data_IF_114385321047
#
_entry.id   IF_114385321047
#
_cell.length_a   1.000
_cell.length_b   1.000
_cell.length_c   1.000
_cell.angle_alpha   90.00
_cell.angle_beta   90.00
_cell.angle_gamma   90.00
#
_symmetry.space_group_name_H-M   'P 1'
#
loop_
_entity.id
_entity.type
_entity.pdbx_description
1 polymer ?
#
# COMPACT_ATOMS: atom_id res chain seq x y z
N UNK A 1 3.87 38.38 -27.52
CA UNK A 1 2.43 38.29 -27.77
C UNK A 1 2.34 36.01 -27.81
N UNK A 2 3.56 35.80 -28.28
CA UNK A 2 4.06 34.60 -28.15
C UNK A 2 4.01 33.48 -27.03
N UNK A 3 4.18 34.34 -25.77
CA UNK A 3 3.92 33.38 -24.30
C UNK A 3 2.69 33.37 -23.88
N UNK A 4 1.60 34.19 -24.47
CA UNK A 4 -0.12 33.96 -24.11
C UNK A 4 -0.50 32.84 -24.95
N UNK A 5 0.20 32.39 -25.79
CA UNK A 5 -0.42 31.51 -27.09
C UNK A 5 0.05 30.33 -26.66
N UNK A 6 1.03 30.07 -25.86
CA UNK A 6 1.43 29.41 -25.55
C UNK A 6 0.75 28.29 -24.05
N UNK A 7 0.63 29.22 -23.00
CA UNK A 7 0.37 29.17 -21.88
C UNK A 7 -1.77 28.09 -22.35
N UNK A 8 -2.35 29.16 -23.40
CA UNK A 8 -3.94 28.53 -23.93
C UNK A 8 -3.62 27.04 -23.89
N UNK A 9 -2.66 26.80 -25.13
CA UNK A 9 -2.74 25.55 -26.03
C UNK A 9 -2.09 24.44 -25.04
N UNK A 10 -1.10 24.21 -23.93
CA UNK A 10 -0.89 23.70 -22.86
C UNK A 10 -2.11 23.32 -21.93
N UNK A 11 -2.83 24.33 -21.56
CA UNK A 11 -3.73 24.09 -20.83
C UNK A 11 -5.16 23.24 -21.39
N UNK A 12 -5.28 23.81 -22.77
CA UNK A 12 -6.47 23.63 -23.67
C UNK A 12 -5.66 21.72 -23.70
N UNK A 13 -4.58 21.66 -24.05
CA UNK A 13 -3.90 19.71 -23.94
C UNK A 13 -4.15 18.94 -22.85
N UNK A 14 -4.26 19.64 -21.21
CA UNK A 14 -4.07 19.40 -19.99
C UNK A 14 -5.85 19.17 -19.88
N UNK A 15 -6.23 19.88 -20.39
CA UNK A 15 -8.29 19.63 -20.14
C UNK A 15 -8.45 18.55 -21.18
N UNK A 16 -8.11 18.43 -22.40
CA UNK A 16 -8.28 17.24 -23.37
C UNK A 16 -7.87 15.94 -22.80
N UNK A 17 -6.62 15.77 -22.55
CA UNK A 17 -5.80 14.44 -21.52
C UNK A 17 -6.58 14.03 -20.48
N UNK A 18 -7.31 15.39 -19.66
CA UNK A 18 -8.09 14.33 -18.93
C UNK A 18 -9.15 14.47 -18.90
N UNK A 19 -10.14 15.21 -19.67
CA UNK A 19 -11.43 14.36 -20.73
C UNK A 19 -11.15 12.69 -20.49
N UNK A 20 -10.01 12.74 -21.93
CA UNK A 20 -9.63 11.26 -22.14
C UNK A 20 -9.80 10.57 -21.38
N UNK A 21 -8.81 10.80 -19.91
CA UNK A 21 -8.96 9.69 -18.66
C UNK A 21 -10.05 9.57 -18.01
N UNK A 22 -11.33 10.88 -18.05
CA UNK A 22 -12.31 11.03 -17.61
C UNK A 22 -13.53 9.71 -18.20
N UNK A 23 -13.11 9.48 -19.44
CA UNK A 23 -14.04 8.59 -20.01
C UNK A 23 -13.13 7.29 -20.53
N UNK A 24 -11.70 7.09 -19.93
CA UNK A 24 -11.97 5.44 -19.81
C UNK A 24 -11.99 4.80 -18.35
N UNK A 25 -12.24 6.27 -16.75
CA UNK A 25 -12.81 5.79 -15.69
C UNK A 25 -14.05 5.45 -15.44
N UNK A 26 -14.95 5.58 -17.22
CA UNK A 26 -16.30 5.59 -16.86
C UNK A 26 -16.99 3.85 -17.61
N UNK A 27 -15.99 3.55 -18.21
CA UNK A 27 -15.74 2.29 -18.75
C UNK A 27 -16.30 1.19 -17.08
N UNK A 28 -17.60 0.84 -17.26
CA UNK A 28 -18.25 -0.05 -16.37
C UNK A 28 -17.28 -0.56 -15.97
N UNK A 29 -16.62 -1.31 -15.04
CA UNK A 29 -16.24 -3.02 -14.72
C UNK A 29 -17.48 -3.64 -14.75
N UNK A 30 -18.18 -4.75 -15.61
CA UNK A 30 -18.67 -5.08 -16.01
C UNK A 30 -18.33 -6.36 -15.35
N UNK A 31 -19.48 -6.54 -14.51
CA UNK A 31 -19.61 -7.89 -13.76
C UNK A 31 -18.87 -9.58 -13.96
N UNK A 32 -17.90 -9.87 -15.47
CA UNK A 32 -17.49 -10.60 -15.58
C UNK A 32 -16.12 -10.71 -15.69
N UNK A 33 -15.30 -10.05 -14.45
CA UNK A 33 -14.01 -10.10 -14.39
C UNK A 33 -13.61 -11.08 -13.31
N UNK A 34 -12.89 -11.90 -13.26
CA UNK A 34 -12.86 -13.21 -11.75
C UNK A 34 -11.47 -12.42 -10.93
N UNK A 35 -12.66 -11.12 -10.41
CA UNK A 35 -12.35 -10.66 -9.11
C UNK A 35 -11.92 -12.05 -7.90
N UNK A 36 -11.03 -11.81 -6.99
CA UNK A 36 -10.39 -13.05 -6.02
C UNK A 36 -11.70 -12.20 -4.85
N UNK A 37 -12.15 -11.03 -4.93
CA UNK A 37 -12.49 -10.23 -3.64
C UNK A 37 -14.21 -9.92 -4.52
N UNK A 38 -14.98 -10.02 -3.24
CA UNK A 38 -16.63 -9.24 -3.61
C UNK A 38 -16.26 -8.01 -2.52
N UNK A 39 -16.84 -7.16 -3.60
CA UNK A 39 -17.61 -5.75 -2.19
C UNK A 39 -18.84 -5.54 -2.04
N UNK A 40 -19.04 -5.68 -0.71
CA UNK A 40 -21.02 -6.04 -0.38
C UNK A 40 -21.71 -4.95 -0.40
N UNK A 41 -20.56 -3.80 -0.90
CA UNK A 41 -21.56 -2.22 -0.99
C UNK A 41 -21.24 -2.05 -2.79
N UNK A 42 -22.30 -1.37 -3.31
CA UNK A 42 -21.83 -1.01 -4.59
C UNK A 42 -22.02 0.68 -4.13
N UNK A 43 -20.65 1.54 -5.04
CA UNK A 43 -20.47 2.67 -4.39
C UNK A 43 -20.40 3.51 -5.18
N UNK A 44 -21.42 4.61 -5.05
CA UNK A 44 -21.79 5.54 -5.84
C UNK A 44 -21.25 6.68 -5.65
N UNK A 45 -20.47 6.52 -5.12
CA UNK A 45 -18.71 7.79 -4.98
C UNK A 45 -17.59 7.11 -4.68
N UNK A 46 -16.78 7.83 -4.85
CA UNK A 46 -15.84 7.62 -4.53
C UNK A 46 -14.99 8.28 -3.09
N UNK A 47 -15.08 7.75 -1.73
CA UNK A 47 -14.81 8.84 -0.84
C UNK A 47 -13.42 8.77 -0.74
N UNK A 48 -12.61 10.11 -0.10
CA UNK A 48 -11.65 9.97 0.33
C UNK A 48 -10.98 9.36 1.37
N UNK A 49 -9.90 9.21 1.87
CA UNK A 49 -9.35 8.84 2.44
C UNK A 49 -9.94 8.96 3.96
N UNK A 50 -9.91 10.26 4.13
CA UNK A 50 -10.26 11.17 5.47
C UNK A 50 -11.59 10.94 5.73
N UNK A 51 -12.93 10.82 5.00
CA UNK A 51 -13.81 10.38 4.85
C UNK A 51 -13.99 8.80 5.77
N UNK A 52 -13.27 7.95 4.95
CA UNK A 52 -12.95 6.61 5.25
C UNK A 52 -12.68 6.57 6.54
N UNK A 53 -11.35 7.22 7.20
CA UNK A 53 -11.01 6.65 8.62
C UNK A 53 -11.45 7.69 9.27
N UNK A 54 -12.71 8.66 9.55
CA UNK A 54 -13.22 9.26 9.94
C UNK A 54 -14.21 8.41 10.16
N UNK A 55 -14.95 7.63 9.83
CA UNK A 55 -15.79 6.80 9.69
C UNK A 55 -15.64 5.67 10.15
N UNK A 56 -14.42 5.15 10.26
CA UNK A 56 -14.04 3.42 10.00
C UNK A 56 -13.09 3.17 10.96
N UNK A 57 -12.48 4.33 11.50
CA UNK A 57 -10.99 4.20 12.37
C UNK A 57 -11.49 4.85 13.47
N UNK A 58 -11.65 4.63 15.00
CA UNK A 58 -12.40 5.23 16.39
C UNK A 58 -10.35 6.28 16.99
N UNK A 59 -9.58 4.91 16.86
CA UNK A 59 -8.39 6.03 17.54
C UNK A 59 -8.21 6.66 16.50
N UNK A 60 -7.75 8.20 16.76
CA UNK A 60 -7.30 9.20 16.12
C UNK A 60 -5.72 9.10 15.70
N UNK A 61 -4.84 8.42 16.79
CA UNK A 61 -3.38 8.26 16.74
C UNK A 61 -2.82 7.45 15.84
N UNK A 62 -3.55 6.08 15.15
CA UNK A 62 -3.84 5.05 14.43
C UNK A 62 -4.37 5.59 13.09
N UNK A 63 -5.39 6.90 12.95
CA UNK A 63 -5.19 7.59 11.64
C UNK A 63 -4.07 8.27 11.12
N UNK A 64 -3.90 9.06 12.11
CA UNK A 64 -2.50 9.68 12.06
C UNK A 64 -1.32 8.48 11.13
N UNK A 65 -0.76 7.63 12.03
CA UNK A 65 0.00 6.33 11.58
C UNK A 65 -0.51 6.10 10.14
N UNK A 66 -1.61 5.28 9.49
CA UNK A 66 -2.49 5.33 8.49
C UNK A 66 -1.92 6.08 7.28
N UNK A 67 -2.05 7.03 7.82
CA UNK A 67 -2.30 8.42 6.79
C UNK A 67 -0.37 8.14 6.72
N UNK A 68 0.19 8.64 7.71
CA UNK A 68 1.52 8.79 7.15
C UNK A 68 2.42 7.08 6.81
N UNK A 69 1.80 6.01 7.08
CA UNK A 69 2.34 4.78 6.37
C UNK A 69 1.94 4.74 4.53
N UNK A 70 0.68 5.64 4.51
CA UNK A 70 0.32 5.25 3.13
C UNK A 70 0.90 6.44 1.88
N UNK A 71 1.39 7.56 2.47
CA UNK A 71 2.37 8.68 2.28
C UNK A 71 3.52 7.82 1.85
N UNK A 72 4.16 7.18 2.87
CA UNK A 72 5.53 6.41 2.35
C UNK A 72 5.08 5.51 1.32
N UNK A 73 4.09 4.78 1.04
CA UNK A 73 3.60 4.43 -0.30
C UNK A 73 3.60 5.11 -1.40
N UNK A 74 2.85 6.60 -0.94
CA UNK A 74 2.99 7.27 -2.19
C UNK A 74 4.71 7.15 -3.14
N UNK A 75 5.28 7.90 -2.09
CA UNK A 75 6.70 8.10 -2.12
C UNK A 75 7.48 6.85 -2.91
N UNK A 76 7.09 5.75 -2.03
CA UNK A 76 7.59 4.26 -3.09
C UNK A 76 7.31 4.17 -4.64
N UNK A 77 5.90 4.31 -4.62
CA UNK A 77 5.16 4.47 -5.89
C UNK A 77 5.84 5.42 -6.72
N UNK A 78 6.21 6.83 -6.24
CA UNK A 78 7.45 7.98 -6.91
C UNK A 78 8.54 7.24 -7.36
N UNK A 79 8.87 6.49 -6.39
CA UNK A 79 10.33 5.70 -6.38
C UNK A 79 10.67 5.06 -7.68
N UNK A 80 9.71 4.32 -7.57
CA UNK A 80 9.91 2.90 -8.53
C UNK A 80 9.42 3.41 -10.24
N UNK A 81 8.77 4.06 -10.27
CA UNK A 81 7.94 4.69 -11.54
C UNK A 81 9.85 5.57 -12.17
N UNK A 82 10.73 6.47 -11.40
CA UNK A 82 11.78 6.92 -11.76
C UNK A 82 12.90 6.34 -11.47
N UNK A 83 13.08 5.18 -10.70
CA UNK A 83 13.89 4.69 -10.52
C UNK A 83 14.72 3.80 -11.70
N UNK A 84 15.62 3.39 -12.17
CA UNK A 84 16.32 2.33 -12.93
C UNK A 84 16.76 1.23 -12.07
N UNK A 85 16.56 -0.06 -12.29
CA UNK A 85 16.63 -1.45 -11.59
C UNK A 85 18.06 -1.59 -11.89
N UNK A 86 19.34 -1.50 -10.34
CA UNK A 86 20.08 -2.32 -10.52
C UNK A 86 20.42 -2.73 -9.52
N UNK A 87 21.21 -4.13 -9.58
CA UNK A 87 21.60 -5.50 -8.59
C UNK A 87 22.87 -4.01 -7.79
N UNK A 88 22.43 -3.90 -6.44
CA UNK A 88 23.31 -3.14 -5.57
C UNK A 88 24.20 -4.49 -4.91
N UNK A 89 25.89 -3.95 -4.62
CA UNK A 89 26.99 -5.00 -4.26
C UNK A 89 26.87 -5.65 -2.87
N UNK A 90 25.54 -5.30 -2.52
CA UNK A 90 25.16 -5.92 -0.98
C UNK A 90 24.12 -7.02 -1.05
N UNK A 91 24.11 -7.41 0.03
CA UNK A 91 23.07 -8.93 0.51
C UNK A 91 22.81 -8.42 1.60
N UNK A 92 20.93 -8.96 1.62
CA UNK A 92 20.51 -8.05 2.66
C UNK A 92 20.71 -9.08 4.23
N UNK A 93 20.09 -9.30 5.12
CA UNK A 93 20.36 -10.07 6.49
C UNK A 93 19.95 -11.43 6.05
N UNK A 94 19.17 -11.81 5.24
CA UNK A 94 19.56 -13.15 5.09
C UNK A 94 20.01 -14.13 3.72
N UNK A 95 20.56 -13.02 3.36
CA UNK A 95 22.01 -13.24 2.22
C UNK A 95 21.04 -13.08 0.84
N UNK A 96 19.88 -12.78 0.84
CA UNK A 96 19.64 -12.31 -1.03
C UNK A 96 20.45 -10.98 -1.31
N UNK A 97 20.86 -10.72 -2.64
CA UNK A 97 20.63 -9.71 -3.44
C UNK A 97 19.96 -8.26 -3.49
N UNK A 98 20.21 -7.54 -2.88
CA UNK A 98 19.72 -6.30 -2.89
C UNK A 98 19.69 -5.55 -4.12
N UNK A 99 18.64 -5.30 -5.18
CA UNK A 99 18.20 -3.95 -5.69
C UNK A 99 18.04 -2.71 -5.09
N UNK A 100 18.73 -1.91 -6.06
CA UNK A 100 18.51 -0.34 -5.86
C UNK A 100 17.23 0.30 -5.46
N UNK A 101 16.45 -0.72 -5.72
CA UNK A 101 14.90 -0.37 -6.05
C UNK A 101 14.21 -0.50 -3.95
N UNK A 102 15.00 -1.67 -3.61
CA UNK A 102 14.94 -2.09 -2.57
C UNK A 102 15.64 -1.24 -1.90
N UNK A 103 16.59 -0.71 -1.53
CA UNK A 103 17.30 0.22 -0.50
C UNK A 103 16.60 1.61 -0.82
N UNK A 104 15.92 2.18 -1.27
CA UNK A 104 15.28 3.18 -1.86
C UNK A 104 14.01 3.04 -1.65
N UNK A 105 12.98 1.98 -1.43
CA UNK A 105 12.23 1.73 -0.88
C UNK A 105 12.14 1.13 0.97
N UNK A 106 13.42 0.78 1.34
CA UNK A 106 13.64 0.30 2.64
C UNK A 106 13.88 2.02 3.21
N UNK A 107 14.60 3.23 2.76
CA UNK A 107 15.29 3.75 3.20
C UNK A 107 13.69 5.23 3.28
N UNK A 108 12.85 5.31 2.36
CA UNK A 108 11.73 5.71 2.85
C UNK A 108 10.92 5.07 3.69
N UNK A 109 10.58 3.89 3.96
CA UNK A 109 10.02 3.53 4.92
C UNK A 109 10.55 3.77 6.16
N UNK A 110 12.23 3.92 6.57
CA UNK A 110 13.08 4.30 7.37
C UNK A 110 12.75 5.74 7.86
N UNK A 111 13.00 6.60 7.08
CA UNK A 111 12.48 7.97 7.12
C UNK A 111 11.46 8.15 7.71
N UNK A 112 9.90 8.28 7.30
CA UNK A 112 8.73 7.83 7.33
C UNK A 112 9.39 7.28 9.24
N UNK A 113 9.05 6.34 9.61
CA UNK A 113 8.79 5.56 10.68
C UNK A 113 9.81 6.15 11.71
N UNK A 114 10.74 6.36 11.84
CA UNK A 114 12.25 6.94 12.37
C UNK A 114 11.53 8.28 12.74
N UNK A 115 11.06 9.61 11.87
CA UNK A 115 10.62 10.57 12.30
C UNK A 115 8.78 11.09 13.32
N UNK A 116 8.01 10.11 12.68
CA UNK A 116 6.75 9.72 12.91
C UNK A 116 6.54 10.13 14.58
N UNK A 117 5.52 10.59 14.75
CA UNK A 117 5.33 10.83 16.60
C UNK A 117 4.45 9.72 16.67
N UNK A 118 3.58 9.01 16.09
CA UNK A 118 2.99 7.73 16.54
C UNK A 118 3.92 6.34 16.81
N UNK A 119 4.70 6.09 15.83
CA UNK A 119 5.36 5.25 15.51
C UNK A 119 6.89 5.15 17.27
N UNK A 120 6.85 4.66 17.87
CA UNK A 120 7.49 3.97 19.44
C UNK A 120 8.97 3.28 18.67
N UNK A 121 8.52 2.09 17.84
CA UNK A 121 9.65 1.16 17.12
C UNK A 121 9.43 0.59 15.98
N UNK A 122 10.19 0.24 15.26
CA UNK A 122 10.37 -0.29 13.46
C UNK A 122 11.36 -1.57 13.37
N UNK A 123 10.73 -2.19 12.59
CA UNK A 123 11.84 -3.44 12.08
C UNK A 123 11.21 -3.85 10.40
N UNK A 124 12.15 -3.66 9.74
CA UNK A 124 12.25 -3.99 8.61
C UNK A 124 12.66 -5.48 7.58
N UNK A 125 12.07 -6.44 7.04
CA UNK A 125 12.68 -7.62 6.11
C UNK A 125 14.08 -7.11 6.10
N UNK A 126 14.82 -5.84 5.23
CA UNK A 126 15.91 -5.63 5.24
C UNK A 126 16.81 -5.56 6.56
N UNK A 127 16.32 -4.75 7.55
CA UNK A 127 16.51 -4.64 8.92
C UNK A 127 15.76 -5.36 9.87
N UNK A 128 16.16 -7.06 10.40
CA UNK A 128 15.17 -7.39 11.23
C UNK A 128 15.78 -7.20 12.56
N UNK A 129 16.21 -5.87 13.10
CA UNK A 129 16.43 -5.49 14.03
C UNK A 129 15.31 -4.22 14.67
N UNK A 130 14.73 -4.66 16.10
CA UNK A 130 13.95 -3.57 16.35
C UNK A 130 14.44 -2.09 16.14
N UNK A 131 14.12 -1.12 16.08
CA UNK A 131 14.91 0.13 16.94
C UNK A 131 14.17 1.09 17.19
N UNK A 132 14.20 1.57 18.09
CA UNK A 132 13.46 2.28 18.59
C UNK A 132 13.28 3.74 18.15
N UNK A 133 12.30 4.77 17.50
CA UNK A 133 11.77 5.75 16.98
C UNK A 133 11.31 6.81 17.72
N UNK A 134 10.79 8.11 17.21
CA UNK A 134 10.56 8.83 17.96
C UNK A 134 9.15 8.91 18.06
N UNK A 135 8.21 8.25 17.99
CA UNK A 135 7.05 8.73 18.58
C UNK A 135 6.16 7.13 19.46
N UNK A 136 5.61 6.81 19.81
CA UNK A 136 5.30 6.75 21.43
C UNK A 136 3.97 5.39 21.85
N UNK A 137 2.96 4.93 20.01
CA UNK A 137 1.96 4.52 20.08
C UNK A 137 1.91 2.73 19.73
N UNK A 138 2.78 2.89 18.49
CA UNK A 138 2.89 1.48 17.63
C UNK A 138 3.91 1.01 17.31
N UNK A 139 4.48 -0.24 17.24
CA UNK A 139 4.87 -0.92 16.36
C UNK A 139 4.85 -1.13 15.26
N UNK A 140 5.63 -1.21 14.16
CA UNK A 140 5.27 -1.04 12.75
C UNK A 140 6.55 -2.14 12.19
N UNK A 141 5.96 -3.25 11.66
CA UNK A 141 6.92 -4.08 10.85
C UNK A 141 6.52 -4.29 9.58
N UNK A 142 7.48 -3.99 8.74
CA UNK A 142 7.31 -4.39 7.16
C UNK A 142 8.30 -4.98 6.01
N UNK A 143 8.15 -5.51 5.12
CA UNK A 143 8.40 -5.84 3.84
C UNK A 143 8.29 -4.51 3.12
N UNK A 144 9.62 -4.12 2.76
CA UNK A 144 9.71 -2.76 1.87
C UNK A 144 9.06 -3.25 0.59
N UNK A 145 9.13 -3.97 -0.22
CA UNK A 145 9.03 -4.28 -1.43
C UNK A 145 9.16 -6.05 -1.71
N UNK A 146 8.46 -6.90 -1.75
CA UNK A 146 7.28 -8.00 -1.62
C UNK A 146 7.99 -8.07 -2.87
N UNK A 147 8.42 -9.11 -3.58
CA UNK A 147 8.60 -9.78 -4.91
C UNK A 147 9.64 -8.44 -5.86
N UNK A 148 10.16 -8.50 -5.07
CA UNK A 148 11.73 -7.31 -5.40
C UNK A 148 12.26 -7.55 -6.28
N UNK A 149 12.82 -9.15 -6.43
CA UNK A 149 13.45 -10.17 -7.87
C UNK A 149 12.52 -10.36 -8.76
N UNK A 150 11.35 -10.11 -9.01
CA UNK A 150 10.71 -9.77 -10.37
C UNK A 150 10.48 -8.22 -11.04
N UNK A 151 11.01 -7.56 -10.04
CA UNK A 151 10.74 -5.72 -10.30
C UNK A 151 11.73 -5.76 -11.35
N UNK A 152 12.57 -6.16 -12.16
CA UNK A 152 13.59 -6.01 -13.06
C UNK A 152 12.92 -6.59 -14.58
N UNK A 153 12.02 -7.40 -14.36
CA UNK A 153 10.77 -7.68 -15.50
C UNK A 153 9.42 -6.65 -15.53
N UNK A 154 9.73 -5.50 -14.48
CA UNK A 154 8.46 -4.76 -14.70
C UNK A 154 7.42 -5.49 -14.35
N UNK A 155 7.03 -6.50 -13.20
CA UNK A 155 6.18 -6.81 -12.56
C UNK A 155 5.99 -6.68 -11.65
N UNK A 156 4.43 -6.57 -11.64
CA UNK A 156 3.72 -5.83 -10.21
C UNK A 156 4.26 -6.17 -8.59
N UNK A 157 4.72 -5.71 -7.77
CA UNK A 157 5.36 -5.80 -6.42
C UNK A 157 4.93 -5.14 -5.48
N UNK A 158 4.76 -5.18 -4.09
CA UNK A 158 4.49 -4.84 -3.06
C UNK A 158 4.55 -4.58 -2.08
N UNK A 159 4.28 -3.37 -0.67
CA UNK A 159 5.08 -3.46 0.35
C UNK A 159 4.15 -4.06 1.75
N UNK A 160 4.44 -4.79 2.43
CA UNK A 160 3.23 -5.46 3.04
C UNK A 160 3.84 -4.83 4.54
N UNK A 161 2.92 -4.39 5.75
CA UNK A 161 2.98 -3.66 6.52
C UNK A 161 2.36 -4.13 7.89
N UNK A 162 2.38 -4.34 9.05
CA UNK A 162 1.81 -4.60 10.08
C UNK A 162 1.85 -3.64 11.35
N UNK A 163 1.02 -3.26 11.93
CA UNK A 163 0.84 -2.49 12.77
C UNK A 163 0.86 -2.80 14.61
N UNK A 164 1.44 -2.78 15.15
CA UNK A 164 0.75 -3.51 16.77
C UNK A 164 0.59 -2.20 17.61
N UNK A 165 0.28 -2.39 19.04
CA UNK A 165 0.15 -1.32 20.05
C UNK A 165 1.77 -1.36 20.56
N UNK A 166 1.85 -0.62 21.16
CA UNK A 166 3.14 -0.51 21.68
C UNK A 166 2.81 -1.68 22.65
N UNK A 167 3.84 -2.38 23.03
CA UNK A 167 3.78 -3.39 24.20
C UNK A 167 2.24 -4.37 24.69
N UNK A 168 2.41 -5.04 22.79
CA UNK A 168 1.39 -5.83 22.95
C UNK A 168 1.91 -7.10 23.77
N UNK A 169 3.17 -7.30 23.02
CA UNK A 169 4.59 -8.74 23.33
C UNK A 169 4.99 -8.84 24.85
N UNK A 170 6.50 -8.88 25.15
CA UNK A 170 7.22 -8.81 25.82
C UNK A 170 8.65 -8.45 25.29
N UNK A 171 9.21 -8.47 26.06
CA UNK A 171 10.73 -8.14 25.95
C UNK A 171 11.03 -6.39 25.61
N UNK A 172 12.65 -5.97 25.68
CA UNK A 172 12.67 -4.46 25.46
C UNK A 172 12.13 -3.65 24.53
N UNK A 173 11.21 -4.24 23.48
CA UNK A 173 10.45 -3.65 22.91
C UNK A 173 9.09 -4.16 22.48
N UNK A 174 8.67 -5.04 23.51
CA UNK A 174 7.15 -5.42 23.81
C UNK A 174 6.17 -6.29 22.43
N UNK A 175 7.20 -6.81 21.71
CA UNK A 175 7.02 -7.35 20.65
C UNK A 175 7.19 -8.99 20.68
N UNK A 176 7.87 -9.18 21.25
CA UNK A 176 8.17 -11.04 21.72
C UNK A 176 7.26 -11.67 21.91
N UNK A 177 6.15 -12.50 21.09
CA UNK A 177 5.26 -13.32 21.08
C UNK A 177 3.96 -12.66 20.65
N UNK A 178 4.12 -11.59 20.42
CA UNK A 178 2.97 -10.62 19.68
C UNK A 178 2.77 -11.72 18.14
N UNK A 179 1.33 -11.35 18.11
CA UNK A 179 0.71 -12.05 16.96
C UNK A 179 0.05 -11.66 15.77
N UNK A 180 -0.26 -12.09 14.68
CA UNK A 180 -1.02 -11.04 13.75
C UNK A 180 -2.19 -11.07 14.23
N UNK A 181 -2.60 -11.77 14.79
CA UNK A 181 -3.94 -10.97 15.59
C UNK A 181 -4.29 -10.17 16.86
N UNK A 182 -2.75 -9.50 16.99
CA UNK A 182 -2.77 -8.49 18.16
C UNK A 182 -2.44 -6.96 17.26
N UNK A 183 -2.18 -7.12 15.80
CA UNK A 183 -2.28 -5.93 15.16
C UNK A 183 -3.58 -5.45 14.83
N UNK A 184 -3.64 -3.97 15.13
CA UNK A 184 -4.79 -3.05 14.72
C UNK A 184 -5.19 -2.67 13.54
N UNK A 185 -4.05 -2.72 12.56
CA UNK A 185 -3.98 -2.60 11.37
C UNK A 185 -2.81 -3.19 10.54
N UNK A 186 -3.13 -3.72 9.72
CA UNK A 186 -2.55 -4.60 8.35
C UNK A 186 -2.31 -3.71 7.08
N UNK A 187 -1.76 -3.93 6.41
CA UNK A 187 -1.62 -3.12 5.14
C UNK A 187 -0.99 -3.80 3.72
N UNK A 188 -1.81 -3.74 2.95
CA UNK A 188 -0.83 -4.44 1.51
C UNK A 188 -0.86 -3.09 0.52
N UNK A 189 0.38 -2.87 0.27
CA UNK A 189 0.59 -1.71 -1.33
C UNK A 189 0.96 -2.91 -2.17
N UNK A 190 0.20 -2.70 -3.56
CA UNK A 190 0.39 -3.31 -4.48
C UNK A 190 0.62 -2.14 -5.68
N UNK A 191 2.22 -2.33 -6.39
CA UNK A 191 2.77 -1.26 -7.32
C UNK A 191 2.41 -2.08 -8.98
N UNK A 192 1.70 -1.46 -9.30
CA UNK A 192 1.09 -2.42 -10.29
C UNK A 192 0.61 -1.26 -11.60
N UNK A 193 0.10 -1.89 -12.57
CA UNK A 193 -0.67 -0.73 -13.74
C UNK A 193 -1.14 0.43 -12.72
N UNK A 194 -1.56 0.70 -11.54
CA UNK A 194 -2.31 1.38 -10.72
C UNK A 194 -1.60 0.94 -9.05
N UNK A 195 -1.33 1.98 -8.31
CA UNK A 195 -0.91 1.84 -7.27
C UNK A 195 -2.31 1.77 -6.10
N UNK A 196 -2.47 0.56 -5.35
CA UNK A 196 -3.40 0.55 -4.89
C UNK A 196 -2.99 -0.01 -3.37
N UNK A 197 -3.66 0.43 -2.07
CA UNK A 197 -3.23 -0.38 -1.24
C UNK A 197 -4.55 -0.75 -0.02
N UNK A 198 -4.02 -2.29 0.31
CA UNK A 198 -5.83 -2.55 1.04
C UNK A 198 -5.26 -2.30 2.69
N UNK A 199 -6.23 -2.30 3.43
CA UNK A 199 -5.84 -1.63 4.44
C UNK A 199 -7.05 -2.37 5.16
N UNK A 200 -6.89 -2.32 6.92
CA UNK A 200 -7.81 -3.03 7.82
C UNK A 200 -7.84 -2.32 8.97
N UNK A 201 -9.34 -1.88 9.06
CA UNK A 201 -9.90 -1.16 10.04
C UNK A 201 -10.37 -1.32 10.60
N UNK A 202 -11.06 -0.78 11.51
CA UNK A 202 -11.78 -1.27 12.73
C UNK A 202 -13.29 -2.17 12.60
N UNK A 203 -13.64 -1.63 11.08
CA UNK A 203 -15.11 -2.87 11.16
C UNK A 203 -15.01 -3.57 9.47
N UNK A 204 -13.55 -3.45 8.93
CA UNK A 204 -13.12 -4.15 7.78
C UNK A 204 -12.46 -4.01 7.24
N UNK A 205 -12.33 -4.09 5.76
CA UNK A 205 -11.27 -4.37 4.59
C UNK A 205 -11.22 -3.42 3.69
N UNK A 206 -10.68 -2.39 3.64
CA UNK A 206 -11.00 -0.93 2.54
C UNK A 206 -9.61 -1.11 1.58
N UNK A 207 -10.11 -0.48 -0.20
CA UNK A 207 -9.09 -0.51 -0.81
C UNK A 207 -8.85 1.22 -1.09
N UNK A 208 -8.02 1.47 -0.93
CA UNK A 208 -7.17 2.92 -1.41
C UNK A 208 -6.57 2.43 -2.57
N UNK A 209 -6.76 3.34 -3.48
CA UNK A 209 -6.25 3.77 -5.17
C UNK A 209 -5.26 4.82 -5.29
N UNK A 210 -4.13 4.96 -5.26
CA UNK A 210 -3.63 6.47 -5.75
C UNK A 210 -3.50 7.43 -6.71
N UNK A 211 -3.34 8.09 -6.69
CA UNK A 211 -3.23 9.41 -8.33
C UNK A 211 -4.55 9.12 -8.75
N UNK A 212 -5.99 8.01 -8.68
CA UNK A 212 -6.52 8.75 -8.89
C UNK A 212 -7.64 9.87 -8.63
N UNK A 213 -7.93 10.69 -9.68
CA UNK A 213 -8.85 11.95 -9.53
C UNK A 213 -9.98 11.61 -10.02
N UNK A 214 -11.03 11.11 -9.62
CA UNK A 214 -12.63 11.47 -9.98
C UNK A 214 -12.66 12.34 -9.46
N UNK A 215 -14.10 13.28 -10.22
CA UNK A 215 -14.94 14.12 -9.42
C UNK A 215 -15.32 13.38 -8.27
N UNK A 216 -15.02 14.46 -7.09
CA UNK A 216 -15.30 14.40 -6.10
C UNK A 216 -14.11 14.03 -4.75
N UNK A 217 -13.17 13.75 -5.14
CA UNK A 217 -11.77 13.83 -4.51
C UNK A 217 -11.28 15.43 -4.20
N UNK A 218 -12.14 16.31 -4.52
CA UNK A 218 -11.62 17.51 -3.95
C UNK A 218 -11.98 18.07 -2.95
N UNK A 219 -11.23 18.45 -1.67
CA UNK A 219 -11.57 18.61 -0.69
C UNK A 219 -12.47 19.95 -0.32
N UNK A 220 -12.65 20.11 0.76
CA UNK A 220 -13.66 21.45 0.99
C UNK A 220 -12.50 22.73 0.21
N UNK A 221 -11.27 22.90 1.14
CA UNK A 221 -10.46 23.64 0.79
C UNK A 221 -10.34 24.14 -0.79
N UNK A 222 -10.42 22.87 -1.60
CA UNK A 222 -10.17 23.24 -2.74
C UNK A 222 -8.90 22.15 -3.67
N UNK A 223 -8.35 21.56 -2.13
CA UNK A 223 -7.09 20.57 -2.50
C UNK A 223 -7.35 19.20 -2.78
N UNK A 224 -6.78 18.32 -3.63
CA UNK A 224 -6.72 16.78 -3.72
C UNK A 224 -6.47 16.00 -3.33
N UNK A 225 -6.56 15.12 -2.17
CA UNK A 225 -6.45 14.19 -1.36
C UNK A 225 -5.92 12.86 -2.69
N UNK A 226 -4.48 12.31 -2.62
CA UNK A 226 -4.03 11.55 -3.67
C UNK A 226 -4.56 9.95 -3.32
N UNK A 227 -5.46 9.92 -2.26
CA UNK A 227 -5.83 8.29 -2.40
C UNK A 227 -7.47 8.95 -1.72
N UNK A 228 -8.08 7.66 -2.86
CA UNK A 228 -9.54 7.34 -2.88
C UNK A 228 -9.87 6.12 -2.21
N UNK A 229 -11.10 5.85 -1.48
CA UNK A 229 -11.32 4.47 -1.41
C UNK A 229 -12.09 3.89 -2.45
N UNK A 230 -11.68 3.07 -3.34
CA UNK A 230 -11.37 1.87 -4.60
C UNK A 230 -12.82 1.26 -4.25
N UNK A 231 -12.64 0.65 -3.02
CA UNK A 231 -13.40 -0.30 -2.55
C UNK A 231 -13.68 -0.70 -1.10
N UNK A 232 -14.97 -0.91 -0.43
CA UNK A 232 -15.30 -1.17 0.32
C UNK A 232 -15.75 -1.92 1.20
N UNK A 233 -15.39 -2.46 2.33
CA UNK A 233 -15.51 -4.14 3.06
C UNK A 233 -15.51 -5.17 1.59
N UNK A 234 -14.31 -5.31 1.58
CA UNK A 234 -13.75 -6.34 0.77
C UNK A 234 -13.98 -7.86 1.09
N UNK A 235 -14.21 -8.66 0.90
CA UNK A 235 -14.18 -10.21 1.84
C UNK A 235 -13.77 -11.03 0.49
N UNK A 236 -12.83 -12.12 0.86
CA UNK A 236 -12.56 -13.22 0.48
C UNK A 236 -13.75 -13.94 -0.20
N UNK A 237 -13.98 -14.67 -1.54
CA UNK A 237 -15.18 -15.37 -1.78
C UNK A 237 -15.37 -16.33 -1.49
N UNK A 238 -16.45 -16.94 -0.66
CA UNK A 238 -16.28 -18.20 -0.39
C UNK A 238 -15.93 -19.43 -1.23
N UNK A 239 -16.61 -19.64 -1.62
CA UNK A 239 -16.87 -20.44 -2.86
C UNK A 239 -15.46 -20.01 -4.25
N UNK A 240 -14.06 -19.89 -3.71
CA UNK A 240 -13.05 -19.62 -5.13
C UNK A 240 -12.83 -20.90 -5.64
N UNK A 241 -12.82 -21.11 -6.42
CA UNK A 241 -12.14 -21.85 -7.89
C UNK A 241 -10.91 -22.09 -8.17
N UNK A 242 -10.10 -20.37 -8.16
CA UNK A 242 -9.53 -19.83 -8.37
C UNK A 242 -8.35 -19.81 -7.23
N UNK A 243 -7.43 -20.47 -7.23
CA UNK A 243 -6.11 -20.28 -6.30
C UNK A 243 -4.76 -19.90 -7.09
N UNK A 244 -3.61 -19.19 -6.12
CA UNK A 244 -2.37 -19.04 -6.35
C UNK A 244 -1.51 -19.29 -5.27
N UNK A 245 -0.67 -20.64 -5.56
CA UNK A 245 0.22 -20.95 -4.93
C UNK A 245 1.69 -20.52 -5.04
N UNK A 246 1.96 -20.14 -3.62
CA UNK A 246 3.05 -19.31 -3.33
C UNK A 246 4.40 -20.09 -3.78
N UNK A 247 4.48 -21.10 -3.85
CA UNK A 247 5.38 -21.94 -3.83
C UNK A 247 4.96 -23.18 -4.63
N UNK A 248 5.60 -23.98 -5.89
CA UNK A 248 5.39 -25.09 -6.07
C UNK A 248 5.90 -26.08 -5.44
N UNK A 249 7.05 -25.93 -5.49
CA UNK A 249 8.30 -26.66 -4.94
C UNK A 249 8.18 -27.52 -3.88
N UNK A 250 7.47 -26.34 -3.05
CA UNK A 250 6.64 -27.24 -1.54
C UNK A 250 6.07 -28.47 -1.44
N UNK A 251 5.47 -28.22 -2.98
CA UNK A 251 4.51 -29.69 -2.95
C UNK A 251 5.38 -31.05 -3.04
N UNK A 252 6.70 -30.88 -3.10
CA UNK A 252 7.66 -32.02 -3.34
C UNK A 252 7.56 -32.86 -1.83
N UNK A 253 7.78 -31.58 -0.95
CA UNK A 253 7.77 -32.19 0.66
C UNK A 253 6.39 -31.91 1.14
N UNK A 254 5.59 -31.46 1.19
CA UNK A 254 4.41 -31.73 1.77
C UNK A 254 2.97 -32.33 0.95
N UNK A 255 2.48 -33.50 0.81
CA UNK A 255 1.89 -34.05 0.59
C UNK A 255 0.34 -33.72 0.64
N UNK A 256 -0.27 -32.82 1.35
CA UNK A 256 -1.16 -32.37 1.43
C UNK A 256 -1.06 -31.16 0.10
N UNK A 257 -0.35 -30.30 -0.02
CA UNK A 257 0.20 -29.38 -1.13
C UNK A 257 0.04 -30.16 -2.45
N UNK A 258 0.72 -31.25 -2.77
CA UNK A 258 0.61 -32.06 -4.07
C UNK A 258 -0.54 -32.60 -4.26
N UNK A 259 -1.47 -32.67 -3.50
CA UNK A 259 -2.61 -32.99 -3.71
C UNK A 259 -3.43 -31.89 -4.24
N UNK A 260 -3.20 -30.95 -4.08
CA UNK A 260 -4.14 -29.85 -4.68
C UNK A 260 -3.72 -29.60 -6.52
#
# INVERSE_FOLDING_TARGET
>A
MRTAVRSSAVRSAKKQQQHRIRTVARAEYGASGTSFYTTTEKQDSYPSLENILDKHCADATLKACIKELLDGCADITEALRSALVTVEGTDNSFGDKQLSVDVIADNIMWDLVKSSPTIAYGASEEEPVMVKCSGSDYTVCWDPLDGSSIVDNNWAVGTIVGVWPKNTGTGDDGMLGATGRDQVCSMVALYGPRTTVIVTLDDGVYEFSYGCTPEGCQLPDGSFEPWICSRMNIKINEDSKIFAPANMRAAQDTPGYKAL
#
